data_IF_378227948307
#
_entry.id   IF_378227948307
#
_cell.length_a   1.000
_cell.length_b   1.000
_cell.length_c   1.000
_cell.angle_alpha   90.00
_cell.angle_beta   90.00
_cell.angle_gamma   90.00
#
_symmetry.space_group_name_H-M   'P 1'
#
loop_
_entity.id
_entity.type
_entity.pdbx_description
1 polymer ?
2 non-polymer ?
3 water ?
#
# COMPACT_ATOMS: atom_id res chain seq x y z
N UNK A 1 4.93 -43.51 8.22
CA UNK A 1 6.27 -43.53 8.90
C UNK A 1 6.25 -42.81 10.22
N UNK A 2 7.44 -42.38 10.68
CA UNK A 2 7.60 -41.74 11.99
C UNK A 2 6.97 -40.36 12.03
N UNK A 3 6.94 -39.76 13.22
CA UNK A 3 6.41 -38.40 13.33
C UNK A 3 7.26 -37.35 12.62
N UNK A 5 8.88 -37.87 9.95
CA UNK A 5 8.55 -38.06 8.55
C UNK A 5 7.24 -37.33 8.22
N UNK A 6 6.22 -37.50 9.08
CA UNK A 6 4.94 -36.77 8.91
C UNK A 6 5.15 -35.26 8.87
N UNK A 8 7.89 -33.63 8.05
CA UNK A 8 8.64 -33.26 6.87
C UNK A 8 7.74 -33.26 5.63
N UNK A 9 6.89 -34.28 5.52
CA UNK A 9 5.94 -34.40 4.42
C UNK A 9 5.00 -33.20 4.39
N UNK A 10 4.56 -32.75 5.55
CA UNK A 10 3.67 -31.60 5.64
C UNK A 10 4.33 -30.28 5.28
N UNK A 11 5.59 -30.09 5.67
CA UNK A 11 6.37 -28.94 5.26
C UNK A 11 6.48 -28.94 3.73
N UNK A 12 6.74 -30.12 3.14
CA UNK A 12 6.85 -30.26 1.68
C UNK A 12 5.52 -29.90 0.99
N UNK A 13 4.43 -30.49 1.48
CA UNK A 13 3.12 -30.22 0.92
C UNK A 13 2.79 -28.73 1.07
N UNK A 14 3.06 -28.17 2.24
CA UNK A 14 2.76 -26.76 2.48
C UNK A 14 3.54 -25.85 1.52
N UNK A 15 4.81 -26.16 1.32
CA UNK A 15 5.64 -25.35 0.42
C UNK A 15 5.19 -25.48 -1.06
N UNK A 16 4.71 -26.65 -1.46
CA UNK A 16 4.09 -26.83 -2.79
C UNK A 16 2.81 -26.00 -2.93
N UNK A 17 1.98 -25.98 -1.88
CA UNK A 17 0.75 -25.17 -1.87
C UNK A 17 1.11 -23.68 -1.97
N UNK A 19 3.86 -22.38 -3.31
CA UNK A 19 4.34 -22.16 -4.68
C UNK A 19 3.17 -21.97 -5.65
N UNK A 20 2.11 -22.77 -5.49
CA UNK A 20 0.90 -22.64 -6.29
C UNK A 20 0.21 -21.29 -6.09
N UNK A 21 0.08 -20.87 -4.83
CA UNK A 21 -0.44 -19.55 -4.45
C UNK A 21 0.36 -18.39 -5.10
N UNK A 22 1.68 -18.43 -4.98
CA UNK A 22 2.54 -17.41 -5.60
C UNK A 22 2.41 -17.34 -7.13
N UNK A 23 2.06 -18.47 -7.76
CA UNK A 23 1.92 -18.52 -9.21
C UNK A 23 0.79 -17.60 -9.73
N UNK A 24 -0.17 -17.27 -8.87
CA UNK A 24 -1.30 -16.40 -9.23
C UNK A 24 -1.08 -14.90 -8.96
N UNK A 25 0.09 -14.53 -8.44
CA UNK A 25 0.40 -13.14 -8.11
C UNK A 25 0.54 -12.31 -9.38
N UNK A 26 0.44 -10.99 -9.24
CA UNK A 26 0.85 -10.11 -10.33
C UNK A 26 2.37 -10.17 -10.49
N UNK A 27 2.83 -10.26 -11.74
CA UNK A 27 4.24 -10.08 -12.09
C UNK A 27 4.33 -9.22 -13.35
N UNK A 28 5.39 -8.44 -13.48
CA UNK A 28 5.51 -7.61 -14.68
C UNK A 28 5.81 -8.49 -15.90
N UNK A 29 6.45 -9.63 -15.67
CA UNK A 29 6.68 -10.66 -16.72
C UNK A 29 7.15 -11.97 -16.10
N UNK A 30 7.40 -12.97 -16.96
CA UNK A 30 7.83 -14.28 -16.45
C UNK A 30 9.21 -14.23 -15.78
N UNK A 31 10.08 -13.34 -16.24
CA UNK A 31 11.40 -13.14 -15.61
C UNK A 31 11.24 -12.69 -14.15
N UNK A 32 10.37 -11.72 -13.95
CA UNK A 32 10.06 -11.25 -12.60
C UNK A 32 9.67 -12.44 -11.70
N UNK A 33 8.79 -13.30 -12.21
CA UNK A 33 8.40 -14.49 -11.44
C UNK A 33 9.59 -15.42 -11.15
N UNK A 34 10.40 -15.69 -12.17
CA UNK A 34 11.55 -16.62 -12.00
C UNK A 34 12.53 -16.06 -10.94
N UNK A 35 12.83 -14.76 -11.06
CA UNK A 35 13.71 -14.04 -10.13
C UNK A 35 13.21 -14.16 -8.68
N UNK A 36 11.90 -14.00 -8.53
CA UNK A 36 11.28 -14.01 -7.24
C UNK A 36 11.50 -15.38 -6.58
N UNK A 37 11.27 -16.46 -7.32
CA UNK A 37 11.43 -17.81 -6.78
C UNK A 37 12.90 -18.06 -6.42
N UNK A 38 13.82 -17.56 -7.23
CA UNK A 38 15.26 -17.64 -6.98
C UNK A 38 15.65 -16.89 -5.71
N UNK A 39 15.08 -15.70 -5.51
CA UNK A 39 15.40 -14.90 -4.31
C UNK A 39 14.81 -15.53 -3.03
N UNK A 40 13.62 -16.12 -3.15
CA UNK A 40 13.00 -16.77 -2.00
C UNK A 40 13.88 -17.92 -1.49
N UNK A 41 14.49 -18.64 -2.42
CA UNK A 41 15.45 -19.71 -2.08
C UNK A 41 16.68 -19.10 -1.40
N UNK A 42 17.23 -18.03 -1.98
CA UNK A 42 18.43 -17.41 -1.45
C UNK A 42 18.24 -16.84 -0.04
N UNK A 43 17.16 -16.07 0.17
CA UNK A 43 16.86 -15.47 1.47
C UNK A 43 15.91 -16.37 2.27
N UNK A 44 16.46 -17.39 2.92
CA UNK A 44 15.68 -18.39 3.71
C UNK A 44 14.73 -17.85 4.79
N UNK A 45 15.04 -16.68 5.35
CA UNK A 45 14.15 -15.97 6.29
C UNK A 45 12.84 -15.51 5.64
N UNK A 46 12.70 -15.73 4.34
CA UNK A 46 11.49 -15.31 3.61
C UNK A 46 10.33 -16.22 3.94
N UNK A 47 10.65 -17.50 4.15
CA UNK A 47 9.62 -18.51 4.46
C UNK A 47 8.80 -18.16 5.72
N UNK A 48 9.40 -17.42 6.66
CA UNK A 48 8.66 -17.06 7.88
C UNK A 48 8.48 -15.56 8.14
N UNK A 49 9.31 -14.70 7.55
CA UNK A 49 9.15 -13.25 7.73
C UNK A 49 8.57 -12.60 6.48
N UNK A 50 7.27 -12.20 6.54
CA UNK A 50 6.62 -11.58 5.36
C UNK A 50 7.39 -10.40 4.79
N UNK A 51 8.14 -9.67 5.62
CA UNK A 51 8.88 -8.50 5.17
C UNK A 51 10.01 -8.90 4.22
N UNK A 52 10.65 -10.03 4.52
CA UNK A 52 11.70 -10.54 3.64
C UNK A 52 11.11 -11.08 2.33
N UNK A 53 10.01 -11.80 2.45
CA UNK A 53 9.28 -12.26 1.28
C UNK A 53 8.91 -11.08 0.36
N UNK A 54 8.30 -10.03 0.93
CA UNK A 54 7.97 -8.84 0.15
C UNK A 54 9.18 -8.22 -0.50
N UNK A 55 10.28 -8.15 0.25
CA UNK A 55 11.52 -7.61 -0.29
C UNK A 55 12.02 -8.39 -1.50
N UNK A 56 12.01 -9.73 -1.42
CA UNK A 56 12.32 -10.59 -2.57
C UNK A 56 11.46 -10.26 -3.79
N UNK A 57 10.17 -10.00 -3.55
CA UNK A 57 9.25 -9.68 -4.66
C UNK A 57 9.70 -8.40 -5.40
N UNK A 58 10.18 -7.40 -4.64
CA UNK A 58 10.66 -6.14 -5.22
C UNK A 58 12.02 -6.31 -5.90
N UNK A 59 12.96 -6.94 -5.18
CA UNK A 59 14.31 -7.20 -5.72
C UNK A 59 14.28 -8.02 -7.01
N UNK A 60 13.26 -8.86 -7.14
CA UNK A 60 13.03 -9.65 -8.36
C UNK A 60 12.65 -8.86 -9.61
N UNK A 61 12.19 -7.63 -9.44
CA UNK A 61 11.87 -6.80 -10.61
C UNK A 61 13.09 -6.71 -11.53
N UNK A 62 12.93 -7.07 -12.82
CA UNK A 62 14.07 -7.15 -13.72
C UNK A 62 14.96 -5.90 -13.75
N UNK A 63 14.37 -4.71 -13.63
CA UNK A 63 15.17 -3.48 -13.61
C UNK A 63 16.11 -3.43 -12.40
N UNK A 64 15.67 -4.03 -11.29
CA UNK A 64 16.53 -4.11 -10.09
C UNK A 64 17.44 -5.33 -10.19
N UNK A 65 16.83 -6.50 -10.40
CA UNK A 65 17.53 -7.77 -10.44
C UNK A 65 18.73 -7.75 -11.40
N UNK A 66 18.57 -7.11 -12.55
CA UNK A 66 19.59 -7.15 -13.60
C UNK A 66 20.63 -6.04 -13.49
N UNK A 67 20.38 -5.09 -12.59
CA UNK A 67 21.26 -3.92 -12.47
C UNK A 67 21.96 -3.91 -11.13
N UNK A 68 21.61 -4.87 -10.28
CA UNK A 68 22.08 -4.92 -8.90
C UNK A 68 22.49 -6.34 -8.52
N UNK A 69 23.64 -6.49 -7.87
CA UNK A 69 24.06 -7.80 -7.39
C UNK A 69 23.28 -8.15 -6.13
N UNK A 70 22.09 -8.71 -6.31
CA UNK A 70 21.18 -9.01 -5.21
C UNK A 70 21.61 -10.23 -4.39
N UNK A 71 22.56 -11.00 -4.91
CA UNK A 71 23.02 -12.21 -4.22
C UNK A 71 24.32 -11.98 -3.42
N UNK A 72 24.73 -10.72 -3.31
CA UNK A 72 25.96 -10.37 -2.58
C UNK A 72 25.69 -9.84 -1.17
N UNK A 73 24.48 -9.33 -0.95
CA UNK A 73 24.11 -8.67 0.30
C UNK A 73 23.47 -9.63 1.30
N UNK A 74 23.89 -9.54 2.56
CA UNK A 74 23.38 -10.43 3.61
C UNK A 74 21.90 -10.14 3.86
N UNK A 75 21.55 -8.85 3.83
CA UNK A 75 20.20 -8.38 4.02
C UNK A 75 19.65 -7.83 2.72
N UNK A 76 18.36 -8.10 2.43
CA UNK A 76 17.73 -7.73 1.16
C UNK A 76 18.03 -6.34 0.57
N UNK A 77 17.94 -5.29 1.38
CA UNK A 77 18.10 -3.93 0.86
C UNK A 77 19.36 -3.24 1.40
N UNK A 78 20.35 -4.04 1.79
CA UNK A 78 21.58 -3.47 2.34
C UNK A 78 22.34 -2.55 1.36
N UNK A 79 22.11 -2.74 0.06
CA UNK A 79 22.81 -1.96 -0.98
C UNK A 79 22.19 -0.58 -1.23
N UNK A 80 21.07 -0.30 -0.57
CA UNK A 80 20.26 0.90 -0.90
C UNK A 80 20.87 2.18 -0.34
N UNK A 81 21.38 2.10 0.89
CA UNK A 81 21.91 3.31 1.55
C UNK A 81 23.09 2.97 2.46
N UNK A 82 23.87 4.01 2.77
CA UNK A 82 24.93 3.89 3.76
C UNK A 82 24.98 5.19 4.54
N UNK A 83 26.07 5.44 5.28
CA UNK A 83 26.17 6.65 6.12
C UNK A 83 26.06 7.96 5.34
N UNK A 84 26.28 7.91 4.02
CA UNK A 84 26.24 9.11 3.19
C UNK A 84 24.94 9.30 2.40
N UNK A 85 23.95 8.45 2.69
CA UNK A 85 22.64 8.54 2.05
C UNK A 85 22.45 7.43 1.04
N UNK A 86 21.59 7.63 0.05
CA UNK A 86 21.41 6.56 -0.95
C UNK A 86 22.69 6.35 -1.78
N UNK A 87 22.90 5.13 -2.20
CA UNK A 87 24.13 4.73 -2.87
C UNK A 87 24.01 5.01 -4.36
N UNK A 88 25.14 4.94 -5.06
CA UNK A 88 25.13 5.10 -6.52
C UNK A 88 24.27 4.05 -7.22
N UNK A 89 24.23 2.83 -6.67
CA UNK A 89 23.39 1.77 -7.24
C UNK A 89 21.91 2.13 -7.18
N UNK A 91 20.70 5.24 -6.88
CA UNK A 91 20.52 6.41 -7.76
C UNK A 91 20.38 6.03 -9.25
N UNK A 92 20.97 4.91 -9.64
CA UNK A 92 20.92 4.45 -11.04
C UNK A 92 19.57 3.87 -11.45
N UNK A 93 18.72 3.55 -10.45
CA UNK A 93 17.41 2.98 -10.73
C UNK A 93 16.46 4.10 -11.15
N UNK A 94 15.45 3.76 -11.96
CA UNK A 94 14.39 4.70 -12.33
C UNK A 94 13.77 5.30 -11.06
N UNK A 95 13.38 6.57 -11.14
CA UNK A 95 12.76 7.27 -10.02
C UNK A 95 11.55 6.51 -9.41
N UNK A 96 10.59 6.05 -10.25
CA UNK A 96 9.46 5.33 -9.63
C UNK A 96 9.87 4.04 -8.89
N UNK A 97 10.92 3.36 -9.36
CA UNK A 97 11.40 2.16 -8.68
C UNK A 97 12.08 2.59 -7.39
N UNK A 98 12.78 3.72 -7.41
CA UNK A 98 13.33 4.25 -6.16
C UNK A 98 12.22 4.46 -5.12
N UNK A 99 11.08 4.97 -5.55
CA UNK A 99 9.96 5.17 -4.63
C UNK A 99 9.46 3.85 -4.07
N UNK A 100 9.37 2.82 -4.91
CA UNK A 100 8.93 1.48 -4.46
C UNK A 100 9.89 0.91 -3.41
N UNK A 101 11.19 1.01 -3.67
CA UNK A 101 12.20 0.54 -2.74
C UNK A 101 12.08 1.33 -1.44
N UNK A 102 11.92 2.63 -1.54
CA UNK A 102 11.79 3.45 -0.34
C UNK A 102 10.51 3.10 0.44
N UNK A 103 9.41 2.80 -0.27
CA UNK A 103 8.16 2.44 0.43
C UNK A 103 8.31 1.12 1.16
N UNK A 104 9.05 0.18 0.57
CA UNK A 104 9.35 -1.10 1.22
C UNK A 104 10.17 -0.89 2.51
N UNK A 105 11.17 -0.02 2.45
CA UNK A 105 11.93 0.31 3.66
C UNK A 105 11.07 0.99 4.70
N UNK A 106 10.10 1.80 4.26
CA UNK A 106 9.18 2.47 5.19
C UNK A 106 8.30 1.50 5.97
N UNK A 107 8.00 0.33 5.38
CA UNK A 107 7.31 -0.73 6.11
C UNK A 107 8.11 -1.12 7.36
N UNK A 108 9.43 -1.07 7.25
CA UNK A 108 10.31 -1.41 8.39
C UNK A 108 10.70 -0.19 9.24
N UNK A 109 10.05 0.95 8.98
CA UNK A 109 10.31 2.22 9.70
C UNK A 109 11.72 2.75 9.42
N UNK A 110 12.16 2.58 8.18
CA UNK A 110 13.42 3.09 7.71
C UNK A 110 13.04 4.07 6.61
N UNK A 111 13.21 5.35 6.91
CA UNK A 111 12.76 6.41 6.00
C UNK A 111 13.97 7.06 5.34
N UNK A 112 14.18 6.75 4.07
CA UNK A 112 15.37 7.20 3.34
C UNK A 112 15.15 8.50 2.56
N UNK A 113 13.89 8.83 2.27
CA UNK A 113 13.55 10.06 1.51
C UNK A 113 12.57 10.93 2.27
N UNK A 114 12.63 12.23 1.99
CA UNK A 114 11.59 13.17 2.43
C UNK A 114 11.31 14.12 1.27
N UNK A 115 10.05 14.14 0.76
CA UNK A 115 8.94 13.30 1.17
C UNK A 115 9.19 11.80 0.98
N UNK A 116 8.40 10.99 1.69
CA UNK A 116 8.63 9.54 1.74
C UNK A 116 8.37 8.86 0.39
N UNK A 117 8.88 7.63 0.25
CA UNK A 117 8.62 6.87 -0.97
C UNK A 117 7.13 6.62 -1.18
N UNK A 118 6.41 6.38 -0.09
CA UNK A 118 4.96 6.19 -0.15
C UNK A 118 4.25 7.45 -0.67
N UNK A 119 4.61 8.60 -0.10
CA UNK A 119 4.06 9.88 -0.54
C UNK A 119 4.30 10.12 -2.04
N UNK A 121 5.25 7.97 -4.38
CA UNK A 121 4.61 6.92 -5.16
C UNK A 121 3.12 7.20 -5.38
N UNK A 123 1.63 9.94 -5.57
CA UNK A 123 1.44 11.07 -6.47
C UNK A 123 2.00 10.86 -7.89
N UNK A 124 2.58 9.70 -8.15
CA UNK A 124 3.37 9.49 -9.39
C UNK A 124 3.29 8.14 -10.08
N UNK A 125 3.08 7.05 -9.34
CA UNK A 125 3.12 5.70 -9.92
C UNK A 125 2.10 5.48 -11.02
N UNK A 126 2.55 4.87 -12.11
CA UNK A 126 1.65 4.45 -13.18
C UNK A 126 0.88 3.16 -12.81
N UNK A 127 0.10 2.60 -13.74
CA UNK A 127 -0.74 1.44 -13.41
C UNK A 127 0.11 0.21 -13.06
N UNK A 128 1.12 -0.07 -13.89
CA UNK A 128 2.04 -1.19 -13.64
C UNK A 128 2.64 -1.08 -12.26
N UNK A 129 3.09 0.12 -11.92
CA UNK A 129 3.73 0.36 -10.62
C UNK A 129 2.73 0.20 -9.48
N UNK A 131 0.21 -1.93 -9.60
CA UNK A 131 0.02 -3.39 -9.50
C UNK A 131 1.15 -4.03 -8.68
N UNK A 132 2.37 -3.56 -8.91
CA UNK A 132 3.53 -4.02 -8.12
C UNK A 132 3.34 -3.67 -6.65
N UNK A 133 3.01 -2.40 -6.38
CA UNK A 133 2.81 -1.93 -5.01
C UNK A 133 1.74 -2.76 -4.28
N UNK A 134 0.59 -2.97 -4.94
CA UNK A 134 -0.50 -3.72 -4.34
C UNK A 134 -0.08 -5.15 -4.03
N UNK A 135 0.54 -5.80 -5.00
CA UNK A 135 1.03 -7.15 -4.77
C UNK A 135 2.04 -7.22 -3.61
N UNK A 136 2.97 -6.28 -3.58
CA UNK A 136 3.95 -6.18 -2.49
C UNK A 136 3.23 -6.08 -1.14
N UNK A 137 2.29 -5.14 -1.04
CA UNK A 137 1.58 -4.93 0.24
C UNK A 137 0.78 -6.17 0.68
N UNK A 138 0.24 -6.93 -0.29
CA UNK A 138 -0.55 -8.12 0.01
C UNK A 138 0.35 -9.21 0.58
N UNK A 139 1.60 -9.25 0.11
CA UNK A 139 2.60 -10.19 0.65
C UNK A 139 2.97 -9.82 2.09
N UNK A 140 3.28 -8.54 2.29
CA UNK A 140 3.64 -8.03 3.62
C UNK A 140 2.56 -8.34 4.63
N UNK A 141 1.30 -8.18 4.23
CA UNK A 141 0.17 -8.37 5.15
C UNK A 141 -0.51 -9.74 4.98
N UNK A 142 0.26 -10.73 4.54
CA UNK A 142 -0.27 -12.07 4.29
C UNK A 142 -0.98 -12.64 5.52
N UNK A 143 -0.56 -12.21 6.72
CA UNK A 143 -1.17 -12.72 7.97
C UNK A 143 -2.49 -12.06 8.34
N UNK A 144 -2.90 -11.03 7.61
CA UNK A 144 -4.12 -10.27 7.94
C UNK A 144 -5.33 -11.18 8.04
N UNK A 145 -6.19 -10.89 9.03
CA UNK A 145 -7.34 -11.75 9.37
C UNK A 145 -8.67 -11.15 8.91
N UNK B 1 -7.16 -14.51 -4.55
CA UNK B 1 -6.29 -14.34 -5.74
C UNK B 1 -6.20 -12.89 -6.20
N UNK B 2 -6.06 -12.71 -7.51
CA UNK B 2 -5.83 -11.39 -8.09
C UNK B 2 -7.09 -10.56 -8.36
N UNK B 3 -8.27 -11.03 -7.94
CA UNK B 3 -9.53 -10.44 -8.42
C UNK B 3 -9.72 -8.98 -8.06
N UNK B 5 -7.40 -6.79 -7.31
CA UNK B 5 -6.40 -5.95 -7.97
C UNK B 5 -6.71 -5.76 -9.45
N UNK B 6 -7.27 -6.80 -10.08
CA UNK B 6 -7.77 -6.66 -11.46
C UNK B 6 -8.90 -5.66 -11.52
N UNK B 8 -9.52 -3.11 -9.40
CA UNK B 8 -8.96 -1.76 -9.24
C UNK B 8 -8.22 -1.24 -10.48
N UNK B 9 -7.45 -2.08 -11.18
CA UNK B 9 -6.84 -1.62 -12.42
C UNK B 9 -7.91 -1.20 -13.45
N UNK B 10 -8.99 -1.98 -13.56
CA UNK B 10 -10.09 -1.62 -14.46
C UNK B 10 -10.71 -0.27 -14.10
N UNK B 11 -10.86 0.02 -12.81
CA UNK B 11 -11.35 1.32 -12.36
C UNK B 11 -10.46 2.47 -12.84
N UNK B 12 -9.15 2.28 -12.72
CA UNK B 12 -8.21 3.34 -13.12
C UNK B 12 -8.23 3.49 -14.64
N UNK B 13 -8.15 2.37 -15.36
CA UNK B 13 -8.13 2.41 -16.81
C UNK B 13 -9.32 3.21 -17.33
N UNK B 14 -10.48 2.98 -16.73
CA UNK B 14 -11.72 3.62 -17.17
C UNK B 14 -12.16 4.77 -16.30
N UNK B 15 -11.21 5.42 -15.61
CA UNK B 15 -11.57 6.42 -14.61
C UNK B 15 -12.26 7.68 -15.15
N UNK B 16 -12.15 7.93 -16.45
CA UNK B 16 -12.91 9.05 -17.02
C UNK B 16 -14.42 8.81 -16.89
N UNK B 17 -14.80 7.54 -16.71
CA UNK B 17 -16.19 7.11 -16.54
C UNK B 17 -16.51 6.71 -15.09
N UNK B 19 -17.53 8.16 -12.34
CA UNK B 19 -18.82 8.61 -11.79
C UNK B 19 -19.96 7.59 -12.02
N UNK B 20 -19.84 6.79 -13.09
CA UNK B 20 -20.87 5.82 -13.46
C UNK B 20 -20.67 4.42 -12.86
N UNK B 21 -19.50 4.16 -12.26
CA UNK B 21 -19.26 2.84 -11.65
C UNK B 21 -18.80 2.86 -10.18
N UNK B 22 -19.04 3.98 -9.50
CA UNK B 22 -18.71 4.05 -8.06
C UNK B 22 -19.45 2.99 -7.24
N UNK B 23 -20.62 2.58 -7.70
CA UNK B 23 -21.39 1.55 -7.00
C UNK B 23 -20.63 0.21 -6.98
N UNK B 24 -19.69 0.04 -7.91
CA UNK B 24 -18.90 -1.18 -8.04
C UNK B 24 -17.64 -1.21 -7.17
N UNK B 25 -17.36 -0.13 -6.45
CA UNK B 25 -16.17 -0.06 -5.59
C UNK B 25 -16.29 -1.06 -4.43
N UNK B 26 -15.17 -1.41 -3.83
CA UNK B 26 -15.20 -2.07 -2.54
C UNK B 26 -15.73 -1.12 -1.47
N UNK B 27 -16.71 -1.61 -0.69
CA UNK B 27 -17.19 -0.89 0.53
C UNK B 27 -17.32 -1.90 1.66
N UNK B 28 -17.17 -1.45 2.90
CA UNK B 28 -17.29 -2.35 4.03
C UNK B 28 -18.75 -2.77 4.27
N UNK B 29 -19.68 -1.91 3.86
CA UNK B 29 -21.12 -2.16 4.01
C UNK B 29 -21.90 -1.10 3.25
N UNK B 30 -23.23 -1.20 3.23
CA UNK B 30 -24.04 -0.27 2.45
C UNK B 30 -23.95 1.17 3.00
N UNK B 31 -23.82 1.29 4.32
CA UNK B 31 -23.68 2.60 4.96
C UNK B 31 -22.41 3.31 4.48
N UNK B 32 -21.33 2.55 4.33
CA UNK B 32 -20.09 3.14 3.82
C UNK B 32 -20.34 3.72 2.42
N UNK B 33 -21.03 2.95 1.58
CA UNK B 33 -21.35 3.39 0.24
C UNK B 33 -22.25 4.63 0.19
N UNK B 34 -23.34 4.62 0.95
CA UNK B 34 -24.26 5.77 0.92
C UNK B 34 -23.60 7.02 1.52
N UNK B 35 -22.78 6.85 2.56
CA UNK B 35 -22.07 7.99 3.13
C UNK B 35 -21.14 8.61 2.09
N UNK B 36 -20.42 7.77 1.35
CA UNK B 36 -19.47 8.25 0.33
C UNK B 36 -20.17 9.05 -0.78
N UNK B 37 -21.28 8.50 -1.29
CA UNK B 37 -22.03 9.14 -2.36
C UNK B 37 -22.51 10.52 -1.91
N UNK B 38 -22.98 10.60 -0.66
CA UNK B 38 -23.41 11.86 -0.07
C UNK B 38 -22.25 12.85 0.10
N UNK B 39 -21.09 12.37 0.54
CA UNK B 39 -19.94 13.23 0.77
C UNK B 39 -19.39 13.84 -0.52
N UNK B 40 -19.42 13.06 -1.59
CA UNK B 40 -19.04 13.52 -2.93
C UNK B 40 -19.90 14.68 -3.41
N UNK B 41 -21.19 14.68 -3.06
CA UNK B 41 -22.06 15.81 -3.42
C UNK B 41 -21.74 17.01 -2.53
N UNK B 42 -21.67 16.77 -1.21
CA UNK B 42 -21.33 17.82 -0.24
C UNK B 42 -20.01 18.52 -0.57
N UNK B 43 -18.99 17.72 -0.91
CA UNK B 43 -17.68 18.26 -1.30
C UNK B 43 -17.52 18.35 -2.83
N UNK B 44 -18.62 18.55 -3.57
CA UNK B 44 -18.60 18.43 -5.04
C UNK B 44 -17.69 19.42 -5.73
N UNK B 45 -17.56 20.62 -5.15
CA UNK B 45 -16.71 21.65 -5.74
C UNK B 45 -15.21 21.37 -5.66
N UNK B 46 -14.81 20.27 -5.02
CA UNK B 46 -13.39 19.92 -4.92
C UNK B 46 -13.05 18.49 -5.26
N UNK B 47 -14.06 17.66 -5.52
CA UNK B 47 -13.83 16.25 -5.88
C UNK B 47 -13.15 16.00 -7.24
N UNK B 48 -12.97 17.04 -8.08
CA UNK B 48 -12.15 16.88 -9.30
C UNK B 48 -10.66 16.75 -8.96
N UNK B 49 -10.34 16.88 -7.67
CA UNK B 49 -9.04 16.54 -7.13
C UNK B 49 -9.11 15.10 -6.58
N UNK B 50 -8.36 14.14 -7.18
CA UNK B 50 -8.45 12.76 -6.68
C UNK B 50 -8.18 12.60 -5.19
N UNK B 51 -7.33 13.47 -4.64
CA UNK B 51 -7.01 13.41 -3.20
C UNK B 51 -8.24 13.70 -2.34
N UNK B 52 -9.07 14.64 -2.81
CA UNK B 52 -10.31 14.92 -2.10
C UNK B 52 -11.32 13.78 -2.22
N UNK B 53 -11.41 13.19 -3.41
CA UNK B 53 -12.30 12.05 -3.64
C UNK B 53 -11.91 10.91 -2.68
N UNK B 54 -10.65 10.53 -2.68
CA UNK B 54 -10.14 9.49 -1.78
C UNK B 54 -10.40 9.80 -0.31
N UNK B 55 -10.22 11.06 0.08
CA UNK B 55 -10.50 11.48 1.46
C UNK B 55 -11.97 11.25 1.85
N UNK B 56 -12.89 11.58 0.95
CA UNK B 56 -14.32 11.28 1.13
C UNK B 56 -14.58 9.78 1.35
N UNK B 57 -13.87 8.95 0.60
CA UNK B 57 -14.02 7.50 0.68
C UNK B 57 -13.69 6.99 2.09
N UNK B 58 -12.62 7.54 2.67
CA UNK B 58 -12.20 7.23 4.04
C UNK B 58 -13.16 7.84 5.08
N UNK B 59 -13.48 9.12 4.92
CA UNK B 59 -14.40 9.81 5.83
C UNK B 59 -15.76 9.10 5.88
N UNK B 60 -16.16 8.51 4.75
CA UNK B 60 -17.42 7.74 4.67
C UNK B 60 -17.53 6.49 5.54
N UNK B 61 -16.40 5.94 5.97
CA UNK B 61 -16.42 4.75 6.84
C UNK B 61 -17.29 5.05 8.07
N UNK B 62 -18.31 4.20 8.33
CA UNK B 62 -19.29 4.56 9.37
C UNK B 62 -18.73 4.99 10.75
N UNK B 63 -17.66 4.35 11.22
CA UNK B 63 -17.09 4.74 12.52
C UNK B 63 -16.49 6.14 12.49
N UNK B 64 -15.99 6.56 11.33
CA UNK B 64 -15.44 7.90 11.19
C UNK B 64 -16.57 8.89 10.94
N UNK B 65 -17.36 8.60 9.90
CA UNK B 65 -18.46 9.46 9.49
C UNK B 65 -19.32 9.92 10.68
N UNK B 66 -19.68 8.95 11.51
CA UNK B 66 -20.60 9.19 12.62
C UNK B 66 -19.94 9.84 13.85
N UNK B 67 -18.64 10.10 13.77
CA UNK B 67 -17.91 10.84 14.80
C UNK B 67 -17.58 12.26 14.38
N UNK B 68 -17.69 12.55 13.09
CA UNK B 68 -17.22 13.80 12.54
C UNK B 68 -18.37 14.80 12.35
N UNK B 69 -18.16 16.04 12.76
CA UNK B 69 -19.11 17.09 12.45
C UNK B 69 -18.75 17.64 11.08
N UNK B 70 -19.37 17.06 10.05
CA UNK B 70 -19.03 17.34 8.65
C UNK B 70 -19.27 18.80 8.27
N UNK B 71 -20.32 19.38 8.86
CA UNK B 71 -20.68 20.77 8.58
C UNK B 71 -19.63 21.76 9.08
N UNK B 72 -18.75 21.32 9.99
CA UNK B 72 -17.67 22.18 10.50
C UNK B 72 -16.30 21.85 9.94
N UNK B 73 -16.25 20.97 8.94
CA UNK B 73 -15.00 20.51 8.34
C UNK B 73 -14.87 21.00 6.90
N UNK B 74 -14.04 22.03 6.70
CA UNK B 74 -13.92 22.76 5.43
C UNK B 74 -13.63 21.80 4.28
N UNK B 75 -12.58 21.00 4.45
CA UNK B 75 -12.26 19.94 3.54
C UNK B 75 -12.47 18.61 4.28
N UNK B 76 -12.46 17.49 3.55
CA UNK B 76 -12.81 16.21 4.19
C UNK B 76 -11.98 15.83 5.43
N UNK B 77 -10.73 16.29 5.54
CA UNK B 77 -9.89 15.96 6.70
C UNK B 77 -9.55 17.14 7.62
N UNK B 78 -10.25 18.26 7.49
CA UNK B 78 -9.96 19.43 8.32
C UNK B 78 -10.06 19.10 9.82
N UNK B 79 -11.01 18.21 10.15
CA UNK B 79 -11.32 17.79 11.53
C UNK B 79 -10.21 17.03 12.26
N UNK B 80 -9.21 16.54 11.53
CA UNK B 80 -8.22 15.62 12.08
C UNK B 80 -7.24 16.31 13.04
N UNK B 81 -6.81 17.51 12.67
CA UNK B 81 -5.82 18.26 13.45
C UNK B 81 -6.05 19.77 13.36
N UNK B 82 -5.47 20.51 14.29
CA UNK B 82 -5.45 21.98 14.22
C UNK B 82 -4.10 22.49 14.68
N UNK B 83 -4.02 23.78 15.04
CA UNK B 83 -2.77 24.37 15.54
C UNK B 83 -2.24 23.66 16.80
N UNK B 84 -3.14 23.00 17.53
CA UNK B 84 -2.81 22.29 18.78
C UNK B 84 -2.46 20.81 18.62
N UNK B 85 -2.40 20.32 17.38
CA UNK B 85 -2.09 18.92 17.10
C UNK B 85 -3.36 18.15 16.78
N UNK B 86 -3.31 16.83 16.87
CA UNK B 86 -4.48 16.01 16.54
C UNK B 86 -5.65 16.28 17.49
N UNK B 87 -6.86 16.24 16.94
CA UNK B 87 -8.06 16.63 17.70
C UNK B 87 -8.63 15.46 18.51
N UNK B 88 -9.56 15.78 19.40
CA UNK B 88 -10.25 14.77 20.21
C UNK B 88 -10.99 13.75 19.35
N UNK B 89 -11.65 14.23 18.29
CA UNK B 89 -12.36 13.36 17.35
C UNK B 89 -11.43 12.30 16.74
N UNK B 91 -8.46 11.22 18.05
CA UNK B 91 -8.04 10.32 19.12
C UNK B 91 -9.10 9.29 19.52
N UNK B 92 -10.37 9.66 19.33
CA UNK B 92 -11.50 8.82 19.72
C UNK B 92 -11.71 7.61 18.82
N UNK B 93 -11.13 7.65 17.61
CA UNK B 93 -11.32 6.56 16.64
C UNK B 93 -10.47 5.33 16.98
N UNK B 94 -10.94 4.14 16.59
CA UNK B 94 -10.11 2.93 16.73
C UNK B 94 -8.74 3.19 16.09
N UNK B 95 -7.72 2.55 16.65
CA UNK B 95 -6.35 2.78 16.20
C UNK B 95 -6.13 2.48 14.69
N UNK B 96 -6.62 1.32 14.20
CA UNK B 96 -6.38 1.05 12.77
C UNK B 96 -7.03 2.08 11.83
N UNK B 97 -8.14 2.68 12.25
CA UNK B 97 -8.75 3.75 11.47
C UNK B 97 -7.93 5.03 11.53
N UNK B 98 -7.34 5.32 12.69
CA UNK B 98 -6.42 6.44 12.79
C UNK B 98 -5.25 6.27 11.82
N UNK B 99 -4.75 5.04 11.69
CA UNK B 99 -3.69 4.77 10.72
C UNK B 99 -4.13 5.06 9.29
N UNK B 100 -5.36 4.69 8.93
CA UNK B 100 -5.86 4.92 7.57
C UNK B 100 -5.94 6.41 7.28
N UNK B 101 -6.49 7.17 8.22
CA UNK B 101 -6.58 8.63 8.05
C UNK B 101 -5.17 9.25 7.92
N UNK B 102 -4.25 8.81 8.78
CA UNK B 102 -2.87 9.30 8.73
C UNK B 102 -2.17 8.94 7.40
N UNK B 103 -2.34 7.71 6.94
CA UNK B 103 -1.80 7.31 5.62
C UNK B 103 -2.32 8.19 4.49
N UNK B 104 -3.62 8.51 4.53
CA UNK B 104 -4.22 9.40 3.51
C UNK B 104 -3.62 10.81 3.58
N UNK B 105 -3.44 11.32 4.80
CA UNK B 105 -2.79 12.60 4.99
C UNK B 105 -1.35 12.58 4.50
N UNK B 106 -0.69 11.44 4.64
CA UNK B 106 0.69 11.27 4.15
C UNK B 106 0.80 11.41 2.62
N UNK B 107 -0.27 11.11 1.91
CA UNK B 107 -0.32 11.30 0.45
C UNK B 107 -0.14 12.79 0.08
N UNK B 108 -0.62 13.68 0.96
CA UNK B 108 -0.45 15.13 0.76
C UNK B 108 0.77 15.68 1.51
N UNK B 109 1.63 14.77 1.97
CA UNK B 109 2.85 15.11 2.71
C UNK B 109 2.55 15.85 4.01
N UNK B 110 1.45 15.47 4.65
CA UNK B 110 1.14 15.89 6.02
C UNK B 110 1.39 14.68 6.91
N UNK B 111 2.36 14.79 7.82
CA UNK B 111 2.80 13.62 8.59
C UNK B 111 2.54 13.78 10.08
N UNK B 112 1.47 13.16 10.55
CA UNK B 112 1.00 13.39 11.91
C UNK B 112 1.48 12.36 12.94
N UNK B 113 1.89 11.18 12.47
CA UNK B 113 2.34 10.10 13.37
C UNK B 113 3.78 9.70 13.08
N UNK B 114 4.44 9.19 14.11
CA UNK B 114 5.76 8.58 14.02
C UNK B 114 5.78 7.34 14.91
N UNK B 115 5.98 6.15 14.32
CA UNK B 115 6.07 5.83 12.90
C UNK B 115 4.80 6.26 12.16
N UNK B 116 4.91 6.42 10.84
CA UNK B 116 3.82 6.91 10.00
C UNK B 116 2.59 5.99 9.98
N UNK B 117 1.46 6.57 9.60
CA UNK B 117 0.22 5.82 9.39
C UNK B 117 0.41 4.65 8.44
N UNK B 118 1.12 4.89 7.34
CA UNK B 118 1.45 3.84 6.37
C UNK B 118 2.28 2.70 7.01
N UNK B 119 3.33 3.06 7.74
CA UNK B 119 4.18 2.08 8.41
C UNK B 119 3.37 1.24 9.38
N UNK B 121 0.12 0.82 9.60
CA UNK B 121 -0.93 0.09 8.91
C UNK B 121 -0.39 -1.17 8.25
N UNK B 123 1.93 -2.92 9.22
CA UNK B 123 2.28 -3.93 10.21
C UNK B 123 1.08 -4.42 11.04
N UNK B 124 -0.11 -3.91 10.75
CA UNK B 124 -1.26 -4.14 11.63
C UNK B 124 -2.63 -4.34 10.99
N UNK B 125 -2.86 -3.76 9.81
CA UNK B 125 -4.21 -3.76 9.22
C UNK B 125 -4.73 -5.16 8.94
N UNK B 126 -6.03 -5.36 9.19
CA UNK B 126 -6.65 -6.65 8.90
C UNK B 126 -7.09 -6.65 7.44
N UNK B 127 -7.76 -7.72 7.01
CA UNK B 127 -8.19 -7.83 5.60
C UNK B 127 -9.12 -6.69 5.17
N UNK B 128 -10.18 -6.45 5.95
CA UNK B 128 -11.10 -5.34 5.65
C UNK B 128 -10.37 -4.00 5.52
N UNK B 129 -9.47 -3.73 6.44
CA UNK B 129 -8.67 -2.51 6.43
C UNK B 129 -7.72 -2.44 5.23
N UNK B 131 -8.33 -3.83 2.33
CA UNK B 131 -9.19 -3.60 1.19
C UNK B 131 -9.61 -2.14 1.10
N UNK B 132 -9.90 -1.53 2.25
CA UNK B 132 -10.22 -0.08 2.29
C UNK B 132 -9.01 0.69 1.76
N UNK B 133 -7.83 0.36 2.28
CA UNK B 133 -6.59 0.99 1.86
C UNK B 133 -6.40 0.86 0.35
N UNK B 134 -6.54 -0.36 -0.19
CA UNK B 134 -6.33 -0.57 -1.62
C UNK B 134 -7.33 0.20 -2.47
N UNK B 135 -8.61 0.14 -2.09
CA UNK B 135 -9.62 0.88 -2.84
C UNK B 135 -9.38 2.41 -2.78
N UNK B 136 -8.99 2.90 -1.60
CA UNK B 136 -8.54 4.29 -1.45
C UNK B 136 -7.42 4.64 -2.45
N UNK B 137 -6.37 3.82 -2.49
CA UNK B 137 -5.23 4.10 -3.39
C UNK B 137 -5.59 4.15 -4.88
N UNK B 138 -6.59 3.37 -5.29
CA UNK B 138 -7.01 3.31 -6.69
C UNK B 138 -7.73 4.60 -7.07
N UNK B 139 -8.46 5.15 -6.10
CA UNK B 139 -9.12 6.43 -6.29
C UNK B 139 -8.07 7.53 -6.43
N UNK B 140 -7.10 7.55 -5.50
CA UNK B 140 -6.03 8.55 -5.51
C UNK B 140 -5.25 8.56 -6.82
N UNK B 141 -5.01 7.36 -7.36
CA UNK B 141 -4.22 7.20 -8.57
C UNK B 141 -5.11 6.98 -9.81
N UNK B 142 -6.32 7.52 -9.79
CA UNK B 142 -7.24 7.30 -10.93
C UNK B 142 -6.67 7.84 -12.27
N UNK B 143 -5.74 8.78 -12.20
CA UNK B 143 -5.13 9.36 -13.41
C UNK B 143 -3.92 8.58 -13.94
N UNK B 144 -3.53 7.50 -13.24
CA UNK B 144 -2.39 6.68 -13.65
C UNK B 144 -2.66 6.03 -14.98
N UNK B 145 -1.60 5.85 -15.78
CA UNK B 145 -1.73 5.30 -17.13
C UNK B 145 -0.90 4.03 -17.31
#
# INVERSE_FOLDING_TARGET
>A
GSHXFNXLEQQIIHSQDXAHFRSEFFYVNHEHRENYEALLIYYKNSIDNPIVDGACYILALPEIFNSVDVFESELPFSWVYDENGITETXKSLSIPLQYLVAAALEVTDVNIFKPSGFTXGXNNWNIAQXRIFWQYTAIIRKEAL
>B
GSHXFNXLEQQIIHSQDXAHFRSEFFYVNHEHRENYEALLIYYKNSIDNPIVDGACYILALPEIFNSVDVFESELPFSWVYDENGITETXKSLSIPLQYLVAAALEVTDVNIFKPSGFTXGXNNWNIAQXRIFWQYTAIIRKEAL
#
